data_IF_661939089311
#
_entry.id   IF_661939089311
#
_cell.length_a   1.000
_cell.length_b   1.000
_cell.length_c   1.000
_cell.angle_alpha   90.00
_cell.angle_beta   90.00
_cell.angle_gamma   90.00
#
_symmetry.space_group_name_H-M   'P 1'
#
loop_
_entity.id
_entity.type
_entity.pdbx_description
1 polymer ?
#
# COMPACT_ATOMS: atom_id res chain seq x y z
N UNK A 1 -22.26 67.97 13.07
CA UNK A 1 -23.22 67.31 12.20
C UNK A 1 -22.20 65.73 11.15
N UNK A 2 -21.95 65.22 12.05
CA UNK A 2 -20.99 63.96 11.01
C UNK A 2 -20.94 62.74 12.28
N UNK A 3 -21.56 61.80 12.03
CA UNK A 3 -21.97 61.05 13.02
C UNK A 3 -22.55 59.82 12.41
N UNK A 4 -23.27 59.41 11.13
CA UNK A 4 -24.15 58.57 10.30
C UNK A 4 -23.50 57.86 9.27
N UNK A 5 -23.10 58.30 8.46
CA UNK A 5 -22.36 57.79 7.26
C UNK A 5 -20.96 57.09 7.42
N UNK A 6 -20.51 56.97 8.92
CA UNK A 6 -19.28 56.21 8.93
C UNK A 6 -19.56 54.69 9.24
N UNK A 7 -21.03 54.37 9.82
CA UNK A 7 -21.44 53.35 10.51
C UNK A 7 -22.37 52.63 9.27
N UNK A 8 -22.84 52.98 8.61
CA UNK A 8 -23.30 52.22 7.73
C UNK A 8 -22.38 51.34 6.69
N UNK A 9 -21.34 52.04 6.75
CA UNK A 9 -19.68 51.72 5.83
C UNK A 9 -19.22 50.42 6.74
N UNK A 10 -18.98 50.33 8.27
CA UNK A 10 -18.87 49.56 8.90
C UNK A 10 -19.89 48.28 8.71
N UNK A 11 -21.40 48.26 8.46
CA UNK A 11 -22.11 47.54 9.17
C UNK A 11 -22.11 46.73 7.17
N UNK A 12 -21.77 47.43 6.26
CA UNK A 12 -21.50 46.74 4.66
C UNK A 12 -20.47 46.27 4.88
N UNK A 13 -19.17 46.16 5.26
CA UNK A 13 -18.20 45.37 5.39
C UNK A 13 -18.29 44.33 6.66
N UNK A 14 -18.95 44.63 7.41
CA UNK A 14 -19.05 43.29 8.44
C UNK A 14 -19.72 42.48 7.62
N UNK A 15 -20.86 43.08 6.72
CA UNK A 15 -21.80 41.79 5.97
C UNK A 15 -21.16 41.42 4.97
N UNK A 16 -20.28 41.66 4.56
CA UNK A 16 -19.67 41.61 3.56
C UNK A 16 -18.35 40.25 3.67
N UNK A 17 -17.89 40.53 4.97
CA UNK A 17 -17.02 39.64 5.76
C UNK A 17 -17.60 38.35 5.90
N UNK A 18 -19.05 38.47 6.52
CA UNK A 18 -19.39 37.67 6.80
C UNK A 18 -20.37 36.46 5.78
N UNK A 19 -20.82 37.40 4.51
CA UNK A 19 -20.59 36.85 3.56
C UNK A 19 -19.58 35.60 2.79
N UNK A 20 -18.59 36.28 2.98
CA UNK A 20 -17.38 35.70 2.35
C UNK A 20 -16.77 34.39 3.25
N UNK A 21 -17.07 34.69 4.78
CA UNK A 21 -16.98 33.60 5.24
C UNK A 21 -17.99 32.34 4.93
N UNK A 22 -19.29 33.01 5.06
CA UNK A 22 -20.07 32.32 4.52
C UNK A 22 -20.31 31.35 3.25
N UNK A 23 -19.62 32.14 2.23
CA UNK A 23 -19.51 31.60 0.89
C UNK A 23 -18.45 31.16 1.08
N UNK A 24 -16.99 30.80 1.82
CA UNK A 24 -16.21 29.76 2.31
C UNK A 24 -16.02 28.66 2.70
N UNK A 25 -16.83 29.20 3.72
CA UNK A 25 -17.33 27.88 4.35
C UNK A 25 -18.16 27.08 3.19
N UNK A 26 -19.27 27.65 2.77
CA UNK A 26 -20.23 26.90 1.81
C UNK A 26 -19.55 26.00 0.31
N UNK A 27 -18.27 26.99 -0.26
CA UNK A 27 -17.58 26.33 -0.91
C UNK A 27 -16.63 24.61 -0.93
N UNK A 28 -16.31 25.06 0.53
CA UNK A 28 -15.16 24.19 1.39
C UNK A 28 -16.26 23.10 2.15
N UNK A 29 -16.65 23.21 2.74
CA UNK A 29 -17.54 22.62 3.81
C UNK A 29 -19.20 21.89 3.31
N UNK A 30 -19.42 22.85 2.15
CA UNK A 30 -20.16 21.62 1.18
C UNK A 30 -19.63 20.57 0.85
N UNK A 31 -19.32 19.10 1.05
CA UNK A 31 -18.82 18.12 0.98
C UNK A 31 -19.34 17.46 -0.55
N UNK A 32 -18.16 18.40 -0.92
CA UNK A 32 -18.49 17.81 -2.75
C UNK A 32 -18.72 16.50 -2.82
N UNK A 33 -19.78 16.58 -3.81
CA UNK A 33 -20.04 15.16 -4.72
C UNK A 33 -18.26 14.74 -5.23
N UNK A 34 -18.06 13.97 -4.22
CA UNK A 34 -16.49 13.43 -4.31
C UNK A 34 -17.06 12.42 -4.58
N UNK A 35 -16.81 11.88 -6.39
CA UNK A 35 -17.71 10.66 -6.67
C UNK A 35 -16.79 9.25 -5.77
N UNK A 36 -17.59 8.63 -5.25
CA UNK A 36 -17.25 7.35 -4.38
C UNK A 36 -16.28 6.83 -4.99
N UNK A 37 -15.01 7.29 -4.54
CA UNK A 37 -14.12 6.43 -5.17
C UNK A 37 -14.24 4.96 -4.50
N UNK A 38 -14.30 4.06 -6.00
CA UNK A 38 -14.29 2.68 -5.85
C UNK A 38 -13.05 2.06 -6.42
N UNK A 39 -12.61 1.85 -5.63
CA UNK A 39 -11.42 0.32 -5.93
C UNK A 39 -11.70 -0.25 -7.00
N UNK A 40 -10.77 0.19 -8.00
CA UNK A 40 -10.88 -0.76 -9.17
C UNK A 40 -10.09 -1.89 -8.86
N UNK A 41 -10.72 -3.34 -9.50
CA UNK A 41 -9.78 -4.75 -9.58
C UNK A 41 -9.26 -4.97 -10.53
N UNK A 42 -8.39 -6.03 -10.69
CA UNK A 42 -7.52 -6.40 -11.92
C UNK A 42 -8.67 -7.65 -11.80
N UNK A 43 -8.04 -8.30 -13.63
CA UNK A 43 -8.69 -9.08 -14.11
C UNK A 43 -8.32 -10.63 -12.98
N UNK A 44 -8.94 -11.15 -12.58
CA UNK A 44 -8.92 -12.59 -11.40
C UNK A 44 -9.50 -13.54 -12.02
N UNK A 45 -9.46 -14.85 -11.78
CA UNK A 45 -7.93 -14.95 -11.10
C UNK A 45 -7.21 -15.10 -11.58
N UNK A 46 -5.99 -14.58 -10.93
CA UNK A 46 -4.16 -14.83 -11.12
C UNK A 46 -3.96 -16.64 -11.68
N UNK A 47 -3.33 -16.58 -13.03
CA UNK A 47 -3.66 -17.76 -13.64
C UNK A 47 -2.20 -17.87 -14.77
N UNK A 48 -1.92 -18.58 -15.14
CA UNK A 48 -1.32 -19.00 -15.88
C UNK A 48 -1.66 -18.88 -17.60
N UNK A 49 -0.95 -18.58 -17.98
CA UNK A 49 -1.31 -17.94 -19.70
C UNK A 49 -1.38 -19.09 -20.68
N UNK A 50 -2.10 -18.75 -21.88
CA UNK A 50 -1.92 -19.97 -22.68
C UNK A 50 -1.18 -20.81 -22.74
N UNK A 51 0.34 -19.98 -23.00
CA UNK A 51 1.51 -20.98 -23.78
C UNK A 51 2.09 -21.22 -22.18
N UNK A 52 1.36 -21.70 -20.96
CA UNK A 52 1.66 -22.04 -19.89
C UNK A 52 2.49 -21.09 -18.92
N UNK A 53 2.74 -20.05 -19.51
CA UNK A 53 4.04 -18.87 -18.60
C UNK A 53 2.61 -18.06 -17.86
N UNK A 54 3.76 -17.87 -16.51
CA UNK A 54 2.89 -16.73 -15.56
C UNK A 54 4.70 -15.74 -14.94
N UNK A 55 4.70 -15.12 -15.31
CA UNK A 55 5.39 -13.65 -15.03
C UNK A 55 5.45 -12.84 -13.93
N UNK A 56 6.61 -12.37 -12.98
CA UNK A 56 6.11 -11.75 -12.19
C UNK A 56 7.26 -10.98 -11.63
N UNK A 57 7.17 -9.87 -11.71
CA UNK A 57 8.28 -9.06 -11.48
C UNK A 57 8.56 -8.48 -10.10
N UNK A 58 9.23 -8.81 -9.10
CA UNK A 58 9.53 -8.27 -8.36
C UNK A 58 10.60 -7.37 -7.59
N UNK A 59 9.81 -6.34 -6.54
CA UNK A 59 10.48 -4.98 -6.57
C UNK A 59 10.42 -5.18 -4.77
N UNK A 60 11.69 -4.81 -4.66
CA UNK A 60 12.46 -4.92 -3.24
C UNK A 60 13.40 -3.42 -2.85
N UNK A 61 13.32 -3.29 -1.79
CA UNK A 61 13.99 -2.10 -1.22
C UNK A 61 13.77 -0.47 -1.85
N UNK A 62 12.82 -0.31 -2.59
CA UNK A 62 12.05 0.75 -2.87
C UNK A 62 13.21 2.15 -2.06
N UNK A 63 13.01 2.00 -1.07
CA UNK A 63 13.24 3.16 -0.02
C UNK A 63 12.44 4.32 -0.38
N UNK A 64 11.23 4.46 -1.11
CA UNK A 64 10.68 5.27 -1.34
C UNK A 64 10.56 6.24 -0.22
N UNK A 65 10.79 7.87 -0.30
CA UNK A 65 10.54 8.90 0.46
C UNK A 65 9.44 9.56 -0.06
N UNK A 66 9.47 11.05 -0.25
CA UNK A 66 8.91 12.15 -0.41
C UNK A 66 8.63 12.71 -2.29
N UNK A 67 9.24 11.99 -2.82
CA UNK A 67 9.47 11.72 -4.33
C UNK A 67 10.81 12.64 -5.01
N UNK A 68 10.73 14.12 -5.65
CA UNK A 68 10.97 14.56 -5.96
C UNK A 68 12.33 15.69 -4.93
N UNK A 69 11.73 15.40 -4.10
CA UNK A 69 12.13 16.52 -2.52
C UNK A 69 12.99 15.02 -1.61
N UNK A 70 13.28 13.73 -1.95
CA UNK A 70 14.40 12.89 -1.71
C UNK A 70 15.62 13.34 -2.18
N UNK A 71 16.04 13.26 -1.12
CA UNK A 71 17.70 13.40 -1.69
C UNK A 71 18.27 11.80 -1.48
N UNK A 72 18.81 11.42 -2.51
CA UNK A 72 19.54 10.32 -2.83
C UNK A 72 20.65 9.87 -1.92
N UNK A 73 21.26 8.97 -1.55
CA UNK A 73 22.55 8.33 -0.55
C UNK A 73 23.61 7.50 -1.45
N UNK A 74 24.84 7.64 -1.42
CA UNK A 74 25.47 6.27 -2.41
C UNK A 74 25.51 6.55 -3.52
N UNK A 75 24.98 7.83 -3.95
CA UNK A 75 25.14 7.98 -5.73
C UNK A 75 26.51 8.90 -5.92
N UNK A 76 27.47 9.04 -6.79
CA UNK A 76 28.31 9.80 -7.12
C UNK A 76 27.96 11.46 -6.99
N UNK A 77 28.75 12.18 -6.73
CA UNK A 77 28.94 13.66 -6.56
C UNK A 77 28.33 14.18 -7.87
N UNK A 78 28.76 13.87 -9.23
CA UNK A 78 27.57 14.24 -10.13
C UNK A 78 26.08 14.32 -9.92
N UNK A 79 25.76 13.15 -8.94
CA UNK A 79 24.37 12.44 -9.12
C UNK A 79 23.42 13.08 -8.66
N UNK A 80 24.01 13.80 -7.62
CA UNK A 80 22.79 14.01 -6.34
C UNK A 80 22.59 15.72 -6.74
N UNK A 81 22.82 16.06 -7.59
CA UNK A 81 21.61 17.68 -8.26
C UNK A 81 20.39 16.83 -9.17
N UNK A 82 20.13 15.83 -9.62
CA UNK A 82 19.05 15.46 -10.48
C UNK A 82 18.51 14.35 -10.03
N UNK A 83 19.11 13.52 -9.19
CA UNK A 83 19.12 11.87 -8.62
C UNK A 83 17.69 12.65 -7.08
N UNK A 84 16.42 11.53 -7.37
CA UNK A 84 15.29 11.87 -6.61
C UNK A 84 14.94 9.83 -6.72
N UNK A 85 13.82 10.21 -5.91
CA UNK A 85 12.64 8.92 -5.95
C UNK A 85 12.04 9.08 -7.57
N UNK A 86 12.10 9.45 -8.31
CA UNK A 86 11.49 10.22 -9.48
C UNK A 86 12.61 8.72 -10.48
N UNK A 87 13.51 8.69 -9.76
CA UNK A 87 14.69 7.81 -10.67
C UNK A 87 13.92 6.15 -10.54
N UNK A 88 13.86 5.53 -9.29
CA UNK A 88 12.90 4.28 -9.10
C UNK A 88 11.61 4.87 -10.02
N UNK A 89 10.66 5.60 -9.55
CA UNK A 89 9.60 5.61 -10.58
C UNK A 89 9.35 5.47 -12.34
N UNK A 90 10.64 6.21 -12.47
CA UNK A 90 10.82 5.88 -13.78
C UNK A 90 11.62 4.67 -14.37
N UNK A 91 12.35 3.97 -13.37
CA UNK A 91 12.88 2.43 -13.39
C UNK A 91 11.91 1.71 -13.83
N UNK A 92 10.78 1.40 -12.68
CA UNK A 92 9.81 0.58 -12.18
C UNK A 92 8.82 0.68 -13.37
N UNK A 93 8.28 1.95 -14.16
CA UNK A 93 7.64 2.10 -15.10
C UNK A 93 8.13 1.52 -16.67
N UNK A 94 9.27 1.42 -16.89
CA UNK A 94 9.88 1.20 -17.81
C UNK A 94 10.10 -0.96 -17.79
N UNK A 95 10.66 -0.95 -16.86
CA UNK A 95 10.69 -2.08 -15.89
C UNK A 95 8.98 -2.81 -16.58
N UNK A 96 7.78 -2.69 -15.98
CA UNK A 96 6.66 -2.83 -16.14
C UNK A 96 6.50 -2.56 -18.00
N UNK A 97 6.71 -1.90 -18.51
CA UNK A 97 6.20 -1.83 -20.43
C UNK A 97 7.49 -2.97 -20.65
N UNK A 98 8.85 -3.09 -20.84
CA UNK A 98 9.26 -3.92 -21.10
C UNK A 98 8.75 -5.41 -21.09
N UNK A 99 9.00 -5.54 -19.57
CA UNK A 99 8.98 -6.86 -19.22
C UNK A 99 7.31 -7.41 -19.02
N UNK A 100 6.40 -6.92 -19.22
CA UNK A 100 4.96 -7.12 -19.69
C UNK A 100 4.65 -8.12 -18.51
N UNK A 101 4.92 -7.80 -17.14
CA UNK A 101 4.37 -8.70 -16.41
C UNK A 101 2.88 -9.49 -16.27
N UNK A 102 2.82 -10.61 -15.55
CA UNK A 102 1.53 -10.91 -15.31
C UNK A 102 1.35 -11.07 -14.02
N UNK A 103 1.90 -10.27 -13.02
CA UNK A 103 2.24 -9.98 -11.47
C UNK A 103 3.13 -9.07 -11.19
N UNK A 104 2.54 -8.34 -10.55
CA UNK A 104 3.77 -7.54 -9.45
C UNK A 104 3.84 -7.87 -7.88
N UNK A 105 4.86 -8.65 -7.25
CA UNK A 105 5.23 -8.52 -5.74
C UNK A 105 6.54 -7.94 -5.25
N UNK A 106 5.65 -6.41 -4.31
CA UNK A 106 6.37 -5.72 -3.61
C UNK A 106 6.84 -6.30 -2.68
N UNK A 107 8.19 -6.86 -1.82
CA UNK A 107 8.85 -7.76 -1.18
C UNK A 107 9.35 -7.25 0.27
N UNK A 108 8.79 -5.87 0.86
CA UNK A 108 9.40 -4.91 1.67
C UNK A 108 10.13 -3.87 1.85
N UNK A 109 10.53 -2.90 2.95
CA UNK A 109 10.98 -1.25 2.05
C UNK A 109 10.78 -0.77 0.95
N UNK A 110 9.11 -0.92 0.88
CA UNK A 110 8.40 -0.30 0.06
C UNK A 110 8.95 1.25 0.19
N UNK A 111 8.85 2.02 1.37
CA UNK A 111 8.99 3.46 1.33
C UNK A 111 9.97 3.99 3.20
N UNK A 112 10.56 4.34 3.04
CA UNK A 112 11.84 4.85 3.93
C UNK A 112 11.41 5.88 4.59
N UNK A 113 10.66 5.09 5.77
CA UNK A 113 9.76 5.94 6.92
C UNK A 113 10.41 7.52 7.56
N UNK A 114 12.06 7.59 7.56
CA UNK A 114 12.42 8.64 8.25
C UNK A 114 12.94 9.79 7.03
N UNK A 115 12.46 9.56 5.79
CA UNK A 115 12.84 10.61 4.75
C UNK A 115 11.34 10.75 4.48
N UNK A 116 10.13 9.82 5.03
CA UNK A 116 8.59 10.60 4.44
C UNK A 116 8.16 11.40 5.60
N UNK A 117 7.14 12.20 5.49
CA UNK A 117 6.52 13.18 6.06
C UNK A 117 5.44 12.17 6.66
N UNK A 118 4.56 11.79 5.21
CA UNK A 118 2.95 11.21 5.02
C UNK A 118 3.49 9.96 4.28
N UNK A 119 3.06 8.87 5.28
CA UNK A 119 3.11 7.52 4.43
C UNK A 119 2.25 7.13 3.87
N UNK A 120 0.78 8.03 3.92
CA UNK A 120 0.20 7.56 2.79
C UNK A 120 0.53 8.06 0.89
N UNK A 121 1.09 9.27 1.37
CA UNK A 121 1.50 10.02 0.26
C UNK A 121 2.30 9.63 -0.56
N UNK A 122 3.61 8.72 0.11
CA UNK A 122 4.87 8.22 -0.12
C UNK A 122 4.02 6.58 -0.68
N UNK A 123 3.15 6.12 -0.04
CA UNK A 123 2.99 4.79 -0.58
C UNK A 123 2.51 4.73 -2.11
N UNK A 124 1.45 5.73 -2.14
CA UNK A 124 0.40 6.13 -3.21
C UNK A 124 1.95 6.33 -4.34
N UNK A 125 2.65 7.32 -4.28
CA UNK A 125 4.24 7.47 -5.13
C UNK A 125 4.22 6.64 -5.47
N UNK A 126 4.88 5.54 -4.65
CA UNK A 126 5.75 4.19 -5.12
C UNK A 126 5.16 3.23 -5.70
N UNK A 127 3.70 2.94 -5.17
CA UNK A 127 2.90 1.92 -6.17
C UNK A 127 2.22 3.27 -6.89
N UNK A 128 2.86 4.04 -7.42
CA UNK A 128 1.76 4.41 -8.43
C UNK A 128 1.72 3.98 -9.83
N UNK A 129 3.14 3.22 -10.21
CA UNK A 129 3.93 3.16 -11.56
C UNK A 129 2.68 1.87 -11.88
N UNK A 130 2.41 0.83 -10.09
CA UNK A 130 1.87 -0.39 -11.17
C UNK A 130 0.40 -0.23 -11.07
N UNK A 131 0.17 1.18 -10.49
CA UNK A 131 -1.54 1.35 -10.37
C UNK A 131 -1.83 1.78 -11.62
N UNK A 132 -0.91 2.84 -12.43
CA UNK A 132 -1.25 3.42 -13.79
C UNK A 132 -1.23 2.04 -14.72
N UNK A 133 -0.49 1.11 -14.45
CA UNK A 133 -0.57 -0.02 -15.17
C UNK A 133 -1.88 -1.45 -15.52
N UNK A 134 -2.42 -1.20 -14.90
CA UNK A 134 -3.61 -2.02 -14.49
C UNK A 134 -3.16 -2.91 -14.02
N UNK A 135 -1.97 -3.93 -13.86
CA UNK A 135 -1.78 -5.11 -13.39
C UNK A 135 -1.81 -5.42 -12.24
N UNK A 136 -2.23 -6.67 -11.92
CA UNK A 136 -2.65 -7.03 -10.55
C UNK A 136 -1.20 -6.91 -9.67
N UNK A 137 -1.00 -6.73 -8.52
CA UNK A 137 0.13 -6.36 -7.69
C UNK A 137 -0.28 -6.78 -5.99
N UNK A 138 0.75 -7.41 -5.65
CA UNK A 138 0.77 -7.30 -3.84
C UNK A 138 1.77 -6.91 -3.23
N UNK A 139 1.69 -6.81 -2.03
CA UNK A 139 3.08 -6.21 -1.38
C UNK A 139 2.98 -6.54 0.19
N UNK A 140 4.51 -6.98 0.89
CA UNK A 140 4.26 -7.00 2.07
C UNK A 140 5.26 -5.85 2.98
N UNK A 141 5.46 -5.95 3.83
CA UNK A 141 5.81 -4.50 4.69
C UNK A 141 6.82 -4.98 5.13
N UNK A 142 8.58 -3.97 5.36
CA UNK A 142 9.22 -4.14 5.22
C UNK A 142 9.34 -3.38 6.86
N UNK A 143 10.79 -3.36 7.81
CA UNK A 143 11.26 -2.59 8.34
C UNK A 143 11.13 -0.89 8.82
N UNK A 144 11.32 -0.78 7.27
CA UNK A 144 11.61 0.92 7.63
C UNK A 144 9.87 1.29 7.15
N UNK A 145 9.13 0.94 6.43
CA UNK A 145 7.87 0.96 6.19
C UNK A 145 7.01 1.57 7.13
N UNK A 146 7.23 1.48 8.48
CA UNK A 146 6.01 1.73 9.68
C UNK A 146 7.32 2.77 10.25
N UNK A 147 7.76 3.77 10.11
CA UNK A 147 9.04 4.79 10.48
C UNK A 147 8.63 6.19 10.26
N UNK A 148 7.15 6.08 9.48
CA UNK A 148 6.75 7.12 9.63
C UNK A 148 5.46 7.20 10.21
N UNK A 149 4.30 8.41 9.07
CA UNK A 149 3.16 8.89 9.88
C UNK A 149 1.84 7.79 10.12
N UNK A 150 1.90 6.25 9.90
CA UNK A 150 1.17 5.68 9.90
C UNK A 150 1.74 4.56 10.85
N UNK A 151 1.33 3.34 11.24
CA UNK A 151 1.50 2.33 12.16
C UNK A 151 1.40 0.93 10.59
N UNK A 152 1.68 -0.12 11.04
CA UNK A 152 1.96 -0.65 10.29
C UNK A 152 0.66 -1.68 9.75
N UNK A 153 -0.40 -1.96 10.47
CA UNK A 153 -1.94 -2.17 10.49
C UNK A 153 -2.61 -1.55 9.73
N UNK A 154 -2.29 0.40 10.03
CA UNK A 154 -2.81 0.97 8.92
C UNK A 154 -2.24 1.31 7.39
N UNK A 155 -0.93 0.73 7.43
CA UNK A 155 -0.21 0.59 6.20
C UNK A 155 -0.67 -0.76 5.41
N UNK A 156 -1.03 -1.77 5.95
CA UNK A 156 -1.28 -3.19 5.53
C UNK A 156 -2.63 -2.64 4.80
N UNK A 157 -3.24 -1.70 5.80
CA UNK A 157 -5.02 -1.85 5.48
C UNK A 157 -4.84 -0.60 4.27
N UNK A 158 -4.41 0.13 4.08
CA UNK A 158 -4.18 1.07 3.24
C UNK A 158 -4.00 0.38 1.81
N UNK A 159 -3.00 -0.06 1.89
CA UNK A 159 -2.27 -0.65 0.31
C UNK A 159 -2.84 -2.13 0.02
N UNK A 160 -4.05 -2.53 0.94
CA UNK A 160 -4.91 -3.52 0.42
C UNK A 160 -6.37 -2.82 -0.17
N UNK A 161 -6.45 -1.54 0.38
CA UNK A 161 -7.60 -1.00 -0.95
C UNK A 161 -7.20 0.09 -1.73
N UNK A 162 -5.74 -0.21 -2.23
CA UNK A 162 -5.12 0.71 -3.31
C UNK A 162 -5.75 0.09 -4.80
N UNK A 163 -5.82 0.95 -5.58
CA UNK A 163 -6.52 0.46 -7.48
C UNK A 163 -5.38 -0.72 -7.47
N UNK A 164 -5.92 -2.04 -7.96
CA UNK A 164 -5.75 -3.39 -8.66
C UNK A 164 -4.64 -4.16 -7.65
N UNK A 165 -4.58 -3.68 -6.33
CA UNK A 165 -3.92 -4.30 -5.39
C UNK A 165 -4.55 -5.42 -4.89
N UNK A 166 -4.05 -6.52 -4.73
CA UNK A 166 -4.16 -8.20 -4.42
C UNK A 166 -3.57 -8.19 -2.94
N UNK A 167 -3.21 -7.47 -2.40
CA UNK A 167 -2.96 -7.23 -0.92
C UNK A 167 -3.83 -7.29 0.08
N UNK A 168 -3.23 -7.97 1.39
CA UNK A 168 -4.47 -8.35 2.65
C UNK A 168 -4.11 -7.96 3.51
N UNK A 169 -4.75 -8.13 4.31
CA UNK A 169 -4.73 -7.88 6.01
C UNK A 169 -4.50 -9.10 6.28
N UNK A 170 -4.04 -9.71 7.55
CA UNK A 170 -4.15 -10.79 8.04
C UNK A 170 -5.65 -11.91 7.94
N UNK A 171 -5.55 -12.85 7.54
CA UNK A 171 -6.69 -13.84 7.70
C UNK A 171 -7.64 -13.44 8.89
N UNK A 172 -9.30 -13.95 8.41
CA UNK A 172 -10.14 -13.38 10.13
C UNK A 172 -10.18 -14.89 10.87
N UNK A 173 -10.42 -14.43 11.74
CA UNK A 173 -10.34 -16.05 13.28
C UNK A 173 -11.22 -16.55 12.32
N UNK A 174 -11.28 -17.82 12.45
CA UNK A 174 -12.24 -19.00 12.23
C UNK A 174 -12.96 -18.95 13.62
N UNK A 175 -12.65 -18.27 15.04
CA UNK A 175 -13.31 -18.40 15.69
C UNK A 175 -13.49 -17.66 15.96
N UNK A 176 -15.28 -17.82 16.11
CA UNK A 176 -16.52 -16.40 15.90
C UNK A 176 -16.71 -16.63 17.74
N UNK A 177 -16.33 -17.14 18.50
CA UNK A 177 -16.18 -17.98 19.64
C UNK A 177 -15.78 -16.67 21.16
N UNK A 178 -14.64 -16.56 20.98
CA UNK A 178 -13.26 -16.03 20.92
C UNK A 178 -13.13 -14.55 20.78
N UNK A 179 -14.60 -13.35 20.56
CA UNK A 179 -14.80 -12.51 20.35
C UNK A 179 -13.82 -11.20 21.02
N UNK A 180 -13.30 -11.59 22.40
CA UNK A 180 -12.71 -10.88 23.02
C UNK A 180 -10.92 -10.68 22.92
N UNK A 181 -10.63 -11.56 21.34
CA UNK A 181 -9.18 -11.36 21.34
C UNK A 181 -9.10 -10.47 19.67
N UNK A 182 -10.57 -10.04 18.93
CA UNK A 182 -9.67 -9.24 18.01
C UNK A 182 -10.86 -10.36 16.50
N UNK A 183 -11.25 -9.51 15.31
CA UNK A 183 -11.85 -10.22 14.38
C UNK A 183 -10.93 -11.15 13.48
N UNK A 184 -9.56 -10.94 13.57
CA UNK A 184 -8.03 -11.86 13.17
C UNK A 184 -7.52 -13.03 13.65
N UNK A 185 -7.39 -13.73 12.97
CA UNK A 185 -6.25 -14.74 13.50
C UNK A 185 -5.00 -14.35 14.07
N UNK A 186 -4.77 -14.73 15.79
CA UNK A 186 -3.75 -14.31 16.45
C UNK A 186 -2.67 -14.79 15.49
N UNK A 187 -2.07 -14.07 14.65
CA UNK A 187 -1.03 -14.39 13.91
C UNK A 187 0.09 -12.99 13.76
N UNK A 188 1.45 -13.33 14.51
CA UNK A 188 2.58 -12.08 14.37
C UNK A 188 2.44 -11.24 13.17
N UNK A 189 2.41 -10.27 13.35
CA UNK A 189 3.29 -9.01 12.16
C UNK A 189 1.46 -8.91 11.56
N UNK A 190 1.26 -8.20 10.07
CA UNK A 190 0.25 -7.18 9.71
C UNK A 190 0.56 -8.01 7.80
N UNK A 191 -0.72 -7.79 7.14
CA UNK A 191 -0.59 -8.83 5.82
C UNK A 191 0.07 -9.87 5.49
N UNK A 192 -0.58 -11.24 6.47
CA UNK A 192 0.28 -12.42 6.39
C UNK A 192 -0.65 -12.82 5.15
N UNK A 193 -1.01 -13.30 3.89
CA UNK A 193 -1.90 -13.70 2.81
C UNK A 193 -1.33 -15.05 1.90
N UNK A 194 -1.91 -15.25 1.52
CA UNK A 194 -1.51 -16.31 0.33
C UNK A 194 -2.75 -15.64 -0.56
N UNK A 195 -1.51 -15.90 -2.38
CA UNK A 195 -2.90 -15.82 -3.38
C UNK A 195 -2.15 -17.02 -4.11
N UNK A 196 -3.37 -17.52 -4.54
CA UNK A 196 -3.30 -18.62 -5.47
C UNK A 196 -3.45 -18.39 -7.03
N UNK A 197 -2.60 -19.17 -8.08
CA UNK A 197 -2.51 -18.83 -9.38
C UNK A 197 -2.95 -20.19 -9.83
N UNK A 198 -3.83 -19.99 -10.37
CA UNK A 198 -4.73 -21.09 -11.56
C UNK A 198 -3.77 -21.49 -12.70
N UNK A 199 -4.43 -22.33 -13.08
CA UNK A 199 -4.17 -23.31 -14.52
C UNK A 199 -4.31 -22.41 -15.63
N UNK A 200 -3.85 -22.44 -16.84
CA UNK A 200 -4.05 -21.62 -18.26
C UNK A 200 -5.38 -22.10 -18.77
N UNK A 201 -6.01 -21.81 -18.82
CA UNK A 201 -7.72 -21.23 -20.10
C UNK A 201 -7.51 -22.35 -20.42
N UNK A 202 -8.50 -23.64 -20.42
CA UNK A 202 -8.50 -24.38 -21.26
C UNK A 202 -7.63 -25.50 -20.96
N UNK A 203 -7.08 -25.65 -20.01
CA UNK A 203 -5.93 -26.73 -19.58
C UNK A 203 -7.05 -27.74 -18.57
N UNK A 204 -6.60 -28.69 -18.30
CA UNK A 204 -7.23 -29.39 -16.97
C UNK A 204 -6.79 -29.47 -16.18
N UNK A 205 -6.31 -28.28 -15.58
CA UNK A 205 -5.46 -27.59 -14.46
C UNK A 205 -6.08 -25.78 -14.81
N UNK A 206 -7.25 -25.77 -15.38
CA UNK A 206 -7.49 -24.09 -15.60
C UNK A 206 -8.44 -23.81 -14.13
N UNK A 207 -9.02 -24.70 -13.66
CA UNK A 207 -10.02 -24.94 -11.99
C UNK A 207 -8.91 -25.21 -11.09
N UNK A 208 -8.06 -25.75 -11.09
CA UNK A 208 -6.78 -25.73 -9.98
C UNK A 208 -5.83 -24.92 -10.10
N UNK A 209 -5.63 -24.40 -8.40
CA UNK A 209 -4.20 -24.00 -7.97
C UNK A 209 -3.14 -24.35 -8.24
N UNK A 210 -2.31 -24.11 -9.24
CA UNK A 210 -0.83 -24.34 -9.58
C UNK A 210 0.43 -23.68 -8.60
N UNK A 211 0.50 -22.51 -8.60
CA UNK A 211 1.30 -22.08 -7.38
C UNK A 211 0.24 -21.42 -6.66
N UNK A 212 1.46 -21.31 -5.54
CA UNK A 212 0.56 -20.35 -4.00
C UNK A 212 1.86 -19.21 -3.64
N UNK A 213 1.43 -18.00 -3.65
CA UNK A 213 2.05 -17.36 -2.87
C UNK A 213 2.09 -16.59 -2.04
N UNK A 214 2.64 -16.85 -1.14
CA UNK A 214 2.77 -16.35 0.47
C UNK A 214 3.42 -15.68 1.07
N UNK A 215 2.55 -13.90 1.09
CA UNK A 215 3.42 -13.24 1.76
C UNK A 215 3.50 -12.71 3.09
N UNK A 216 4.34 -12.63 4.04
CA UNK A 216 4.45 -12.91 5.46
C UNK A 216 5.45 -11.72 5.94
N UNK A 217 4.95 -10.90 7.17
CA UNK A 217 5.29 -9.76 7.46
C UNK A 217 6.38 -10.47 8.72
N UNK A 218 7.66 -10.01 8.31
CA UNK A 218 9.11 -10.39 9.15
C UNK A 218 9.03 -9.84 10.17
N UNK A 219 7.93 -8.76 10.60
CA UNK A 219 7.87 -7.32 11.39
C UNK A 219 9.04 -6.35 11.17
N UNK A 220 9.17 -5.76 12.73
CA UNK A 220 10.21 -4.79 12.21
C UNK A 220 11.67 -4.43 12.98
N UNK A 221 11.96 -4.05 13.91
CA UNK A 221 12.69 -4.30 15.13
C UNK A 221 12.66 -5.18 16.26
N UNK A 222 13.16 -5.64 16.61
CA UNK A 222 12.91 -6.19 18.00
C UNK A 222 14.26 -6.28 19.03
N UNK A 223 14.09 -6.11 20.95
CA UNK A 223 15.18 -6.28 21.55
C UNK A 223 15.44 -7.51 21.93
N UNK A 224 16.14 -8.24 21.95
CA UNK A 224 16.89 -9.69 22.55
C UNK A 224 17.89 -9.29 23.08
N UNK A 225 17.63 -9.79 24.50
CA UNK A 225 18.57 -9.79 25.81
C UNK A 225 19.61 -8.24 26.00
N UNK A 226 18.34 -7.33 25.34
CA UNK A 226 18.96 -5.89 25.82
C UNK A 226 19.49 -5.43 24.14
N UNK A 227 19.53 -5.86 23.57
CA UNK A 227 20.24 -5.49 22.42
C UNK A 227 19.22 -5.72 20.96
N UNK A 228 19.22 -4.29 20.25
CA UNK A 228 18.39 -3.73 19.04
C UNK A 228 18.53 -4.67 18.40
N UNK A 229 17.82 -5.43 17.63
CA UNK A 229 18.17 -6.11 16.79
C UNK A 229 16.84 -6.14 15.38
N UNK A 230 17.04 -6.86 14.02
CA UNK A 230 15.71 -6.79 13.44
C UNK A 230 14.64 -8.22 13.89
N UNK A 231 13.66 -7.89 13.48
CA UNK A 231 12.13 -8.95 13.61
C UNK A 231 12.56 -10.14 12.98
N UNK A 232 11.76 -10.91 13.29
CA UNK A 232 12.10 -12.22 12.27
C UNK A 232 10.89 -12.87 12.24
N UNK A 233 10.38 -13.94 11.30
CA UNK A 233 9.17 -14.60 11.22
C UNK A 233 8.76 -15.68 12.82
N UNK A 234 7.78 -15.56 13.17
CA UNK A 234 7.22 -16.03 14.57
C UNK A 234 6.59 -17.18 14.10
N UNK A 235 6.80 -17.93 15.47
CA UNK A 235 6.24 -19.51 15.16
C UNK A 235 4.44 -19.36 14.52
N UNK A 236 3.66 -18.52 15.46
CA UNK A 236 2.71 -18.31 14.90
C UNK A 236 2.11 -18.00 13.76
N UNK A 237 3.19 -17.26 12.87
CA UNK A 237 3.14 -17.54 11.40
C UNK A 237 3.66 -18.74 10.68
N UNK A 238 4.33 -19.37 11.24
CA UNK A 238 4.88 -20.22 10.73
C UNK A 238 3.84 -21.63 10.53
N UNK A 239 2.66 -21.68 12.16
CA UNK A 239 1.66 -22.36 12.38
C UNK A 239 0.74 -22.16 11.08
N UNK A 240 0.81 -20.85 10.73
CA UNK A 240 -0.44 -20.38 10.22
C UNK A 240 -0.31 -20.92 9.06
N UNK A 241 1.37 -20.41 8.09
CA UNK A 241 2.06 -20.74 6.61
C UNK A 241 1.79 -22.63 6.52
N UNK A 242 2.13 -23.33 7.75
CA UNK A 242 2.26 -24.51 7.82
C UNK A 242 0.24 -25.34 7.25
N UNK A 243 -0.42 -24.74 8.17
CA UNK A 243 -2.13 -25.32 7.93
C UNK A 243 -1.96 -24.24 7.16
N UNK A 244 -1.87 -23.23 6.12
CA UNK A 244 -2.75 -23.04 5.47
C UNK A 244 -2.42 -23.64 3.77
N UNK A 245 -0.66 -23.89 3.38
CA UNK A 245 -0.61 -25.11 2.81
C UNK A 245 -0.92 -26.46 2.40
N UNK A 246 -1.05 -26.70 3.89
CA UNK A 246 -2.03 -28.30 4.01
C UNK A 246 -3.62 -28.14 3.50
N UNK A 247 -4.24 -26.98 3.79
CA UNK A 247 -5.48 -26.97 2.89
C UNK A 247 -5.70 -26.62 1.74
N UNK A 248 -4.37 -26.22 1.32
CA UNK A 248 -4.26 -26.30 -0.56
C UNK A 248 -3.85 -27.72 -0.72
N UNK A 249 -3.41 -28.23 -0.29
CA UNK A 249 -2.84 -29.67 -0.65
C UNK A 249 -3.88 -30.48 -0.96
N UNK A 250 -5.34 -30.07 -0.32
CA UNK A 250 -6.64 -31.20 -0.23
C UNK A 250 -7.77 -30.98 -1.06
N UNK A 251 -7.48 -29.68 -1.11
CA UNK A 251 -8.30 -28.85 -2.62
C UNK A 251 -8.17 -28.95 -3.70
#
# INVERSE_FOLDING_TARGET
MESQTVKWKHYFLYLAFIYAILYFLHTNLLLNNRPIRIKKWPHLPLRFRHDGTFKILQVADMHFGSGLLSRCRDVLPSHFHYCSDLNTTRFLKTMIQLEKPDFVAFTGDNIFGPSTTDAAESLLRAFGPVMESGIPWAAVLGNHDQESSMTREELMSFISLMDYSLSQTNPPSKDINNVKRGMFLDIDGFGNYNLSVYGAPGSHLANSSVLNLFFLDSGDRETVQGVRTYGWIKESQLNWLRSASQELQVA
#
